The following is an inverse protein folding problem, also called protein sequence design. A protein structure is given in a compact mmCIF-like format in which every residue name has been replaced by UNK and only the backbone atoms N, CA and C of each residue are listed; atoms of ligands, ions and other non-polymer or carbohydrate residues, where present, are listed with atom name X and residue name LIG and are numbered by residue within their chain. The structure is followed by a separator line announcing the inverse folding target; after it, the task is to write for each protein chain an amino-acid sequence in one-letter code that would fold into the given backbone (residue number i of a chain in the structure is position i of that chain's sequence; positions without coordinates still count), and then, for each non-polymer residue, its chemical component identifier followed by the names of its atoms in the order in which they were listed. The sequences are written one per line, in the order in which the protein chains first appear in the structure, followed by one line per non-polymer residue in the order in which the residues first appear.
data_IF_324180331140
#
_entry.id   IF_324180331140
#
_cell.length_a   1.000
_cell.length_b   1.000
_cell.length_c   1.000
_cell.angle_alpha   90.00
_cell.angle_beta   90.00
_cell.angle_gamma   90.00
#
_symmetry.space_group_name_H-M   'P 1'
#
loop_
_entity.id
_entity.type
_entity.pdbx_description
1 polymer ?
#
# COMPACT_ATOMS: atom_id res chain seq x y z
N UNK A 1 8.70 17.40 -1.22
CA UNK A 1 8.17 16.71 -2.23
C UNK A 1 7.42 15.89 -2.05
N UNK A 2 6.48 15.15 -2.57
CA UNK A 2 5.68 14.17 -2.43
C UNK A 2 5.56 13.58 -3.91
N UNK A 3 5.51 12.05 -4.05
CA UNK A 3 5.51 11.35 -5.03
C UNK A 3 4.79 10.14 -4.54
N UNK A 4 3.92 9.65 -6.07
CA UNK A 4 3.18 8.49 -5.92
C UNK A 4 3.26 7.32 -7.12
N UNK A 5 3.10 6.39 -6.99
CA UNK A 5 3.17 5.04 -7.79
C UNK A 5 1.71 4.60 -7.82
N UNK A 6 1.12 4.23 -8.70
CA UNK A 6 0.19 3.02 -9.40
C UNK A 6 1.08 1.88 -10.52
N UNK A 7 1.15 0.67 -10.05
CA UNK A 7 1.44 -0.38 -11.25
C UNK A 7 -0.10 -1.02 -11.38
N UNK A 8 0.23 -0.77 -12.81
CA UNK A 8 -1.10 -1.46 -13.63
C UNK A 8 -0.53 -2.87 -14.31
N UNK A 9 -1.66 -4.01 -14.73
CA UNK A 9 -1.47 -5.01 -15.55
C UNK A 9 -2.69 -5.13 -16.19
N UNK A 10 -2.62 -4.96 -17.27
CA UNK A 10 -3.93 -5.28 -17.83
C UNK A 10 -5.09 -3.88 -17.39
N UNK A 11 -5.09 -3.09 -17.06
CA UNK A 11 -6.21 -2.43 -16.27
C UNK A 11 -6.39 -0.95 -17.52
N UNK A 12 -7.59 -1.01 -17.87
CA UNK A 12 -8.17 0.15 -18.53
C UNK A 12 -7.07 1.57 -17.78
N UNK A 13 -8.28 2.61 -18.27
CA UNK A 13 -8.21 3.86 -18.02
C UNK A 13 -8.93 4.17 -17.05
N UNK A 14 -10.16 3.61 -17.14
CA UNK A 14 -11.38 3.51 -16.36
C UNK A 14 -10.94 2.95 -14.57
N UNK A 15 -10.44 1.87 -14.89
CA UNK A 15 -10.04 1.19 -13.42
C UNK A 15 -9.04 2.03 -12.82
N UNK A 16 -8.14 2.29 -13.02
CA UNK A 16 -7.62 3.32 -12.59
C UNK A 16 -7.74 5.19 -12.39
N UNK A 17 -8.46 5.14 -12.68
CA UNK A 17 -8.94 6.64 -12.91
C UNK A 17 -9.23 7.25 -11.71
N UNK A 18 -9.70 6.85 -10.76
CA UNK A 18 -10.47 7.23 -9.74
C UNK A 18 -9.46 7.44 -8.33
N UNK A 19 -8.25 6.65 -8.87
CA UNK A 19 -6.81 6.90 -8.18
C UNK A 19 -6.16 8.08 -8.42
N UNK A 20 -5.71 8.07 -10.09
CA UNK A 20 -5.14 9.11 -10.68
C UNK A 20 -5.73 10.71 -9.93
N UNK A 21 -7.17 10.39 -10.55
CA UNK A 21 -8.29 11.94 -10.23
C UNK A 21 -7.78 12.34 -8.31
N UNK A 22 -7.27 11.51 -7.58
CA UNK A 22 -7.29 11.79 -6.32
C UNK A 22 -6.02 12.18 -6.15
N UNK A 23 -4.87 11.61 -6.49
CA UNK A 23 -3.83 11.92 -6.59
C UNK A 23 -3.56 13.35 -7.43
N UNK A 24 -4.08 13.45 -8.73
CA UNK A 24 -4.08 14.83 -9.12
C UNK A 24 -4.47 16.18 -8.09
N UNK A 25 -5.50 15.88 -7.50
CA UNK A 25 -6.75 16.64 -6.60
C UNK A 25 -5.45 17.16 -5.44
N UNK A 26 -4.26 16.29 -4.84
CA UNK A 26 -3.67 15.84 -3.76
C UNK A 26 -2.05 16.91 -3.72
N UNK A 27 -1.47 16.91 -2.68
CA UNK A 27 -0.51 17.51 -2.55
C UNK A 27 0.69 16.69 -3.44
N UNK A 28 0.62 15.70 -3.87
CA UNK A 28 1.42 15.42 -4.63
C UNK A 28 2.12 16.10 -6.07
N UNK A 29 3.41 15.46 -6.29
CA UNK A 29 4.29 16.36 -7.29
C UNK A 29 4.60 15.79 -8.47
N UNK A 30 4.78 14.34 -8.20
CA UNK A 30 4.61 13.52 -9.49
C UNK A 30 4.05 12.22 -8.92
N UNK A 31 3.62 11.71 -10.53
CA UNK A 31 2.85 10.32 -10.20
C UNK A 31 3.41 9.77 -10.80
N UNK A 32 3.73 8.44 -10.88
CA UNK A 32 4.21 7.69 -11.78
C UNK A 32 3.43 6.46 -11.96
N UNK A 33 2.94 6.20 -13.42
CA UNK A 33 2.39 4.43 -13.89
C UNK A 33 3.24 3.68 -14.46
N UNK A 34 3.56 2.94 -13.99
CA UNK A 34 4.57 1.59 -13.66
C UNK A 34 3.54 0.29 -14.87
N UNK A 35 3.70 0.15 -15.76
CA UNK A 35 2.81 -0.41 -16.93
C UNK A 35 3.46 -2.12 -17.23
N UNK A 36 3.01 -3.02 -16.58
CA UNK A 36 3.36 -3.91 -16.69
C UNK A 36 3.00 -5.16 -17.81
N UNK A 37 2.20 -4.55 -18.54
CA UNK A 37 0.80 -5.36 -19.12
C UNK A 37 1.79 -5.60 -20.78
N UNK A 38 1.63 -7.07 -21.16
CA UNK A 38 2.48 -7.48 -21.92
C UNK A 38 1.39 -6.30 -23.78
N UNK A 39 0.44 -5.77 -23.50
CA UNK A 39 -0.52 -5.20 -24.89
C UNK A 39 0.44 -4.12 -25.31
N UNK A 40 -0.40 -3.67 -25.83
CA UNK A 40 0.16 -2.60 -26.86
C UNK A 40 -0.29 -1.45 -26.39
N UNK A 41 0.41 -0.49 -25.58
CA UNK A 41 0.08 0.72 -24.58
C UNK A 41 -0.23 2.08 -25.73
N UNK A 42 -0.13 2.12 -26.98
CA UNK A 42 -0.28 3.22 -27.80
C UNK A 42 -2.03 3.95 -27.21
N UNK A 43 -2.70 2.69 -27.34
CA UNK A 43 -4.12 2.92 -26.91
C UNK A 43 -4.39 3.27 -25.43
N UNK A 44 -3.73 2.78 -24.61
CA UNK A 44 -3.94 3.09 -23.06
C UNK A 44 -3.10 4.88 -22.71
N UNK A 45 -1.87 5.09 -23.72
CA UNK A 45 -1.20 6.05 -23.90
C UNK A 45 -2.24 7.21 -23.77
N UNK A 46 -2.57 6.90 -24.96
CA UNK A 46 -3.48 8.21 -25.78
C UNK A 46 -4.78 8.38 -25.15
N UNK A 47 -5.39 7.47 -23.99
CA UNK A 47 -6.40 8.07 -23.21
C UNK A 47 -6.36 8.51 -21.87
N UNK A 48 -4.78 8.37 -21.52
CA UNK A 48 -4.28 8.79 -20.42
C UNK A 48 -3.62 10.04 -20.57
N UNK A 49 -3.06 10.72 -22.09
CA UNK A 49 -2.35 11.87 -22.36
C UNK A 49 -4.20 12.72 -23.08
N UNK A 50 -5.21 12.34 -23.37
CA UNK A 50 -6.44 12.97 -23.51
C UNK A 50 -7.29 12.89 -21.82
N UNK A 51 -7.00 11.88 -21.03
CA UNK A 51 -7.59 12.26 -19.54
C UNK A 51 -6.71 13.85 -19.06
N UNK A 52 -5.29 13.59 -19.16
CA UNK A 52 -4.99 14.69 -18.83
C UNK A 52 -5.16 15.77 -18.88
N UNK A 53 -5.67 16.05 -20.46
CA UNK A 53 -5.64 17.39 -21.01
C UNK A 53 -6.90 17.81 -20.31
N UNK A 54 -7.88 16.64 -20.40
CA UNK A 54 -9.95 17.00 -19.67
C UNK A 54 -9.33 17.46 -18.49
N UNK A 55 -8.46 16.93 -17.31
CA UNK A 55 -8.26 17.37 -16.15
C UNK A 55 -7.41 18.95 -16.34
N UNK A 56 -6.63 19.30 -17.09
CA UNK A 56 -5.99 20.44 -16.95
C UNK A 56 -7.03 21.45 -17.76
N UNK A 57 -7.90 21.18 -18.69
CA UNK A 57 -9.22 22.03 -18.80
C UNK A 57 -10.20 22.32 -17.64
N UNK A 58 -10.77 21.13 -17.00
CA UNK A 58 -11.43 21.55 -16.18
C UNK A 58 -11.20 21.70 -14.60
N UNK A 59 -10.38 21.58 -14.20
CA UNK A 59 -9.84 22.32 -13.37
C UNK A 59 -8.57 23.46 -13.37
N UNK A 60 -8.66 24.83 -12.68
CA UNK A 60 -7.57 25.59 -12.61
C UNK A 60 -6.17 25.58 -11.85
N UNK A 61 -6.32 24.68 -10.46
CA UNK A 61 -5.58 24.16 -9.88
C UNK A 61 -4.41 23.43 -10.34
N UNK A 62 -4.76 22.35 -11.16
CA UNK A 62 -4.31 21.33 -12.04
C UNK A 62 -3.43 21.63 -12.98
N UNK A 63 -4.09 22.15 -13.56
CA UNK A 63 -3.96 23.64 -15.22
C UNK A 63 -2.26 24.50 -14.59
N UNK A 64 -2.64 25.13 -13.16
CA UNK A 64 -1.50 25.69 -12.90
C UNK A 64 -0.14 25.24 -12.38
N UNK A 65 -0.87 23.95 -12.23
CA UNK A 65 0.64 22.92 -11.08
C UNK A 65 1.32 22.18 -12.58
N UNK A 66 0.90 21.73 -13.50
CA UNK A 66 1.11 21.63 -14.71
C UNK A 66 1.79 22.33 -15.50
N UNK A 67 1.25 23.38 -15.75
CA UNK A 67 2.52 24.51 -16.32
C UNK A 67 3.22 24.94 -15.71
N UNK A 68 3.71 24.85 -14.30
CA UNK A 68 4.63 25.20 -13.50
C UNK A 68 5.36 24.26 -13.38
N UNK A 69 5.34 22.65 -14.16
CA UNK A 69 6.05 21.58 -13.37
C UNK A 69 6.03 21.30 -12.04
N UNK A 70 5.10 21.69 -11.29
CA UNK A 70 5.14 21.08 -9.76
C UNK A 70 3.83 19.62 -9.71
N UNK A 71 3.45 19.49 -10.86
CA UNK A 71 2.66 18.55 -10.70
C UNK A 71 2.74 17.45 -12.48
N UNK A 72 3.32 16.03 -12.04
CA UNK A 72 4.03 15.43 -13.03
C UNK A 72 2.93 14.20 -13.13
N UNK A 73 2.70 14.17 -14.40
CA UNK A 73 1.97 12.58 -14.61
C UNK A 73 3.16 11.47 -15.52
N UNK A 74 3.70 10.90 -14.94
CA UNK A 74 4.65 9.92 -16.11
C UNK A 74 4.28 8.47 -16.30
N UNK A 75 4.26 7.98 -17.60
CA UNK A 75 3.90 6.56 -18.00
C UNK A 75 5.14 5.85 -18.09
N UNK A 76 5.12 5.09 -17.60
CA UNK A 76 6.32 3.73 -17.81
C UNK A 76 5.98 2.71 -18.10
N UNK A 77 6.60 2.22 -19.37
CA UNK A 77 6.79 0.34 -19.65
C UNK A 77 7.26 0.14 -18.97
N UNK A 78 7.26 -1.29 -18.42
CA UNK A 78 8.33 -1.96 -17.23
C UNK A 78 8.10 -3.52 -17.26
N UNK A 79 8.87 -4.08 -17.74
CA UNK A 79 8.85 -5.95 -17.31
C UNK A 79 8.17 -6.18 -16.11
N UNK A 80 7.21 -7.47 -16.44
CA UNK A 80 6.42 -7.73 -15.24
C UNK A 80 7.55 -8.37 -14.35
N UNK A 81 7.99 -7.87 -13.25
CA UNK A 81 8.43 -7.94 -12.06
C UNK A 81 7.73 -8.12 -10.68
N UNK A 82 6.59 -8.10 -10.42
CA UNK A 82 5.26 -8.31 -9.44
C UNK A 82 5.33 -6.67 -8.81
N UNK A 83 4.21 -7.05 -8.34
CA UNK A 83 3.86 -5.54 -7.86
C UNK A 83 5.08 -5.44 -7.18
N UNK A 84 5.84 -5.27 -6.04
CA UNK A 84 6.74 -4.84 -5.15
C UNK A 84 7.95 -4.14 -5.94
N UNK A 85 8.03 -4.97 -7.58
CA UNK A 85 9.12 -4.99 -8.30
C UNK A 85 8.89 -3.70 -9.01
N UNK A 86 7.28 -3.27 -9.51
CA UNK A 86 6.97 -2.28 -10.18
C UNK A 86 7.43 -0.69 -9.51
N UNK A 87 6.97 -1.26 -7.96
CA UNK A 87 6.78 0.18 -7.08
C UNK A 87 8.18 0.17 -7.04
N UNK A 88 9.36 -0.29 -6.88
CA UNK A 88 10.62 -0.15 -6.68
C UNK A 88 11.13 0.60 -7.40
N UNK A 89 10.73 0.43 -8.99
CA UNK A 89 10.68 1.31 -10.30
C UNK A 89 10.59 2.75 -10.02
N UNK A 90 9.28 3.21 -9.32
CA UNK A 90 9.04 4.69 -9.47
C UNK A 90 9.88 5.02 -8.02
N UNK A 91 9.78 4.27 -6.53
CA UNK A 91 10.84 4.55 -5.95
C UNK A 91 12.60 5.13 -6.01
N UNK A 92 13.20 4.34 -6.57
CA UNK A 92 14.48 4.85 -7.32
C UNK A 92 13.99 5.98 -7.78
N UNK A 93 13.51 6.36 -8.85
CA UNK A 93 12.73 7.15 -9.30
C UNK A 93 12.66 8.55 -8.55
N UNK A 94 12.05 8.52 -7.63
CA UNK A 94 11.67 9.21 -6.38
C UNK A 94 12.59 9.65 -5.77
N UNK A 95 13.11 8.55 -5.45
CA UNK A 95 14.81 8.67 -4.16
C UNK A 95 15.90 10.24 -5.64
N UNK A 96 16.12 9.65 -6.73
CA UNK A 96 17.19 10.25 -7.82
C UNK A 96 16.16 11.80 -7.66
N UNK A 97 14.93 11.87 -8.12
CA UNK A 97 14.58 13.64 -7.72
C UNK A 97 14.34 14.17 -6.64
N UNK A 98 15.00 13.45 -5.34
CA UNK A 98 15.33 14.00 -4.22
C UNK A 98 13.78 14.08 -3.21
N UNK A 99 12.99 13.12 -4.03
CA UNK A 99 11.51 13.29 -2.79
C UNK A 99 11.95 13.08 -1.73
N UNK A 100 11.05 13.68 -0.33
CA UNK A 100 11.21 12.86 0.90
C UNK A 100 9.91 12.35 1.11
N UNK A 101 8.60 12.18 0.60
CA UNK A 101 8.12 10.79 0.86
C UNK A 101 7.66 10.31 -0.83
N UNK A 102 7.31 9.18 -0.62
CA UNK A 102 6.72 8.35 -1.60
C UNK A 102 5.40 7.24 -1.38
N UNK A 103 4.35 7.79 -2.10
CA UNK A 103 3.22 7.04 -1.39
C UNK A 103 3.26 5.50 -2.66
N UNK A 104 2.69 4.46 -2.05
CA UNK A 104 2.44 3.26 -2.87
C UNK A 104 0.83 2.95 -2.99
N UNK A 105 0.12 3.31 -4.05
CA UNK A 105 -1.00 3.11 -4.19
C UNK A 105 -1.91 2.29 -5.59
N UNK A 106 -2.98 1.19 -4.90
CA UNK A 106 -3.68 0.40 -5.73
C UNK A 106 -4.00 1.00 -6.91
N UNK A 107 -4.38 0.75 -7.76
CA UNK A 107 -5.39 1.53 -8.93
C UNK A 107 -6.46 1.43 -8.64
N UNK A 108 -6.97 0.81 -7.82
CA UNK A 108 -8.65 0.65 -6.88
C UNK A 108 -8.86 1.42 -6.22
N UNK A 109 -7.64 2.42 -5.28
CA UNK A 109 -8.05 3.26 -4.62
C UNK A 109 -8.52 4.42 -4.72
N UNK A 110 -9.13 5.46 -4.22
CA UNK A 110 -9.71 6.62 -3.93
C UNK A 110 -9.81 7.22 -2.61
N UNK A 111 -9.40 8.24 -2.68
CA UNK A 111 -9.68 9.73 -1.96
C UNK A 111 -10.11 11.07 -1.65
N UNK A 112 -10.20 11.49 -0.79
CA UNK A 112 -10.67 12.57 -0.85
C UNK A 112 -8.88 13.78 -0.73
N UNK A 113 -8.89 15.74 -1.12
CA UNK A 113 -8.02 15.96 -0.89
C UNK A 113 -6.88 16.39 0.05
N UNK A 114 -7.66 16.24 0.94
CA UNK A 114 -6.81 16.41 2.00
C UNK A 114 -5.93 15.28 2.67
N UNK A 115 -6.31 14.01 2.22
CA UNK A 115 -5.13 12.96 3.14
C UNK A 115 -4.31 13.00 3.22
N UNK A 116 -3.63 13.33 1.89
CA UNK A 116 -2.34 13.53 1.83
C UNK A 116 -1.45 14.47 2.36
N UNK A 117 -2.23 15.76 2.66
CA UNK A 117 -1.42 16.59 3.34
C UNK A 117 -1.26 16.43 4.78
N UNK A 118 -2.47 15.73 5.26
CA UNK A 118 -2.35 15.34 6.56
C UNK A 118 -1.64 14.56 7.16
N UNK A 119 -1.55 13.49 6.49
CA UNK A 119 -0.65 12.42 6.92
C UNK A 119 1.19 12.61 6.80
N UNK A 120 1.34 13.89 5.71
CA UNK A 120 2.36 14.73 5.58
C UNK A 120 2.50 15.48 6.79
N UNK A 121 2.07 16.33 7.20
CA UNK A 121 1.67 17.05 8.73
C UNK A 121 2.57 15.94 9.48
N UNK A 122 1.72 14.89 9.94
CA UNK A 122 1.70 14.49 10.79
C UNK A 122 3.19 13.69 10.75
N UNK A 123 3.71 13.32 9.19
CA UNK A 123 5.15 12.76 9.56
C UNK A 123 6.12 13.59 9.65
N UNK A 124 5.87 15.44 9.29
CA UNK A 124 7.09 16.41 9.33
C UNK A 124 7.23 16.67 10.76
N UNK A 125 6.16 16.29 12.33
CA UNK A 125 6.17 16.20 13.32
C UNK A 125 7.01 15.17 13.88
N UNK A 126 6.93 14.01 13.32
CA UNK A 126 6.66 12.86 13.75
C UNK A 126 7.96 12.12 13.05
N UNK A 127 9.42 12.28 13.39
CA UNK A 127 11.11 11.75 12.20
C UNK A 127 10.44 10.42 12.91
N UNK A 128 10.40 9.70 13.92
CA UNK A 128 10.38 8.47 14.24
C UNK A 128 9.28 7.72 12.78
N UNK A 129 8.20 8.08 12.54
CA UNK A 129 7.43 7.41 11.66
C UNK A 129 8.21 7.45 10.30
N UNK A 130 8.26 6.19 9.62
CA UNK A 130 8.85 5.65 8.18
C UNK A 130 7.77 5.05 7.39
N UNK A 131 6.51 4.66 8.07
CA UNK A 131 5.27 4.22 7.03
C UNK A 131 4.31 4.54 7.37
N UNK A 132 3.19 4.81 7.32
CA UNK A 132 1.97 5.36 7.43
C UNK A 132 0.62 4.74 6.39
N UNK A 133 -0.41 4.33 7.05
CA UNK A 133 -1.50 3.72 6.39
C UNK A 133 -2.80 4.29 6.70
N UNK A 134 -3.68 5.02 6.45
CA UNK A 134 -5.05 5.71 6.60
C UNK A 134 -6.34 4.76 7.08
N UNK A 135 -7.39 5.52 7.39
CA UNK A 135 -8.23 4.26 7.34
C UNK A 135 -8.80 3.68 6.12
N UNK A 136 -9.10 2.39 5.55
CA UNK A 136 -9.57 2.04 4.16
C UNK A 136 -10.70 1.36 4.50
N UNK A 137 -11.87 1.81 3.82
CA UNK A 137 -13.49 1.80 3.42
C UNK A 137 -13.39 0.81 2.60
N UNK A 138 -14.54 0.44 2.34
CA UNK A 138 -15.20 -0.93 1.17
C UNK A 138 -15.36 0.39 0.31
N UNK A 139 -16.68 0.31 -0.72
CA UNK A 139 -17.25 1.53 -1.19
C UNK A 139 -18.73 1.68 -0.56
N UNK A 140 -19.01 0.68 -0.10
CA UNK A 140 -20.16 0.12 1.11
C UNK A 140 -20.19 1.64 2.48
N UNK A 141 -19.00 1.89 2.86
CA UNK A 141 -18.12 2.69 3.77
C UNK A 141 -17.99 1.23 4.70
N UNK A 142 -17.76 0.28 4.99
CA UNK A 142 -17.45 -0.60 5.77
C UNK A 142 -16.42 -0.60 5.86
N UNK A 143 -15.35 -1.15 6.90
CA UNK A 143 -14.45 -1.01 7.12
C UNK A 143 -13.22 -2.31 7.02
N UNK A 144 -12.57 -1.78 6.11
CA UNK A 144 -11.11 -3.07 5.63
C UNK A 144 -10.61 -3.10 6.50
N UNK A 145 -10.16 -4.30 7.51
CA UNK A 145 -9.44 -4.70 8.35
C UNK A 145 -7.70 -4.87 8.36
N UNK A 146 -7.23 -3.81 7.49
CA UNK A 146 -5.62 -4.09 7.09
C UNK A 146 -4.48 -3.60 7.79
N UNK A 147 -4.48 -3.20 9.15
CA UNK A 147 -3.56 -3.20 10.42
C UNK A 147 -3.59 -4.60 11.17
N UNK A 148 -2.86 -5.14 10.96
CA UNK A 148 -2.64 -6.47 11.39
C UNK A 148 -1.39 -7.00 12.42
N UNK A 149 -1.76 -7.60 12.82
CA UNK A 149 -0.24 -8.95 13.87
C UNK A 149 0.81 -9.12 12.57
N UNK A 150 1.47 -9.78 12.42
CA UNK A 150 2.70 -10.40 11.73
C UNK A 150 2.14 -11.56 12.01
N UNK A 151 2.00 -12.52 10.24
CA UNK A 151 1.23 -13.87 10.22
C UNK A 151 1.97 -15.18 10.85
N UNK A 152 1.09 -15.87 11.62
CA UNK A 152 1.38 -17.24 12.26
C UNK A 152 0.96 -18.00 10.64
N UNK A 153 1.88 -19.25 10.80
CA UNK A 153 1.25 -20.37 9.65
C UNK A 153 -0.31 -20.27 9.75
N UNK A 154 -0.08 -20.90 10.97
CA UNK A 154 -2.24 -20.80 11.46
C UNK A 154 -3.29 -19.76 11.17
N UNK A 155 -3.02 -18.52 11.06
CA UNK A 155 -3.69 -17.07 10.27
C UNK A 155 -3.59 -17.25 8.62
N UNK A 156 -2.57 -17.84 8.22
CA UNK A 156 -2.39 -17.92 6.63
C UNK A 156 -3.51 -19.34 5.79
N UNK A 157 -2.90 -20.36 6.58
CA UNK A 157 -3.10 -21.53 6.24
C UNK A 157 -4.25 -22.16 7.20
N UNK A 158 -5.03 -21.70 8.31
CA UNK A 158 -5.89 -22.22 9.46
C UNK A 158 -7.60 -22.61 8.80
N UNK A 159 -7.76 -21.57 7.70
CA UNK A 159 -8.97 -21.39 7.19
C UNK A 159 -9.60 -23.18 6.30
N UNK A 160 -8.14 -23.45 6.05
CA UNK A 160 -8.25 -24.88 5.23
C UNK A 160 -8.67 -25.85 5.93
N UNK A 161 -8.34 -25.63 7.48
CA UNK A 161 -8.20 -26.75 8.01
C UNK A 161 -9.14 -26.83 9.50
N UNK A 162 -9.31 -25.96 10.06
CA UNK A 162 -10.18 -25.37 11.32
C UNK A 162 -11.69 -24.98 11.05
N UNK A 163 -12.47 -25.12 11.91
CA UNK A 163 -13.74 -24.96 11.84
C UNK A 163 -14.01 -23.37 12.03
N UNK A 164 -15.18 -22.63 11.39
CA UNK A 164 -15.29 -20.97 11.36
C UNK A 164 -15.28 -20.49 12.45
N UNK A 165 -15.63 -21.15 14.20
CA UNK A 165 -15.64 -20.36 15.41
C UNK A 165 -13.83 -19.93 15.30
N UNK A 166 -12.97 -21.11 15.43
CA UNK A 166 -11.54 -20.92 15.81
C UNK A 166 -11.06 -19.91 15.15
N UNK A 167 -11.25 -19.74 13.51
CA UNK A 167 -10.90 -19.03 12.45
C UNK A 167 -11.34 -17.24 12.68
N UNK A 168 -12.94 -17.60 13.16
CA UNK A 168 -13.31 -15.79 13.65
C UNK A 168 -12.44 -15.53 14.88
N UNK A 169 -12.22 -16.56 15.97
CA UNK A 169 -11.46 -15.80 17.29
C UNK A 169 -10.40 -15.74 16.74
N UNK A 170 -9.62 -16.08 15.51
CA UNK A 170 -7.88 -15.52 15.45
C UNK A 170 -7.91 -14.80 14.38
N UNK A 171 -9.10 -14.68 13.55
CA UNK A 171 -9.24 -13.33 12.65
C UNK A 171 -9.31 -12.25 13.84
N UNK A 172 -10.23 -12.40 14.68
CA UNK A 172 -10.37 -11.11 15.74
C UNK A 172 -8.81 -10.61 16.44
N UNK A 173 -7.99 -11.30 16.47
CA UNK A 173 -7.06 -11.46 17.42
C UNK A 173 -5.64 -10.58 15.81
N UNK A 174 -5.93 -11.48 14.96
CA UNK A 174 -4.69 -11.19 13.79
C UNK A 174 -5.17 -9.51 12.90
N UNK A 175 -6.10 -9.20 12.82
CA UNK A 175 -6.76 -8.09 12.59
C UNK A 175 -7.22 -7.31 13.32
N UNK A 176 -6.45 -7.43 14.60
CA UNK A 176 -6.92 -6.45 15.53
C UNK A 176 -8.39 -5.82 16.06
N UNK A 177 -9.56 -6.51 15.86
CA UNK A 177 -10.30 -6.14 15.40
C UNK A 177 -11.09 -5.14 17.05
N UNK A 178 -10.84 -6.33 17.94
CA UNK A 178 -10.68 -5.47 19.43
C UNK A 178 -10.60 -4.08 19.48
N UNK A 179 -9.59 -3.78 19.05
CA UNK A 179 -8.69 -1.94 18.22
C UNK A 179 -9.67 -1.25 18.23
N UNK A 180 -10.53 -1.08 17.11
CA UNK A 180 -11.62 -0.43 16.89
C UNK A 180 -11.65 -0.04 15.77
N UNK A 181 -10.44 0.73 15.25
CA UNK A 181 -10.25 0.97 13.82
C UNK A 181 -10.49 2.74 14.05
N UNK A 182 -10.34 3.25 15.41
CA UNK A 182 -10.44 5.08 15.50
C UNK A 182 -9.28 5.45 16.01
N UNK A 183 -8.62 4.58 16.40
CA UNK A 183 -6.76 5.23 17.05
C UNK A 183 -5.84 4.93 16.52
N UNK A 184 -4.52 5.59 16.56
CA UNK A 184 -3.31 5.15 15.66
C UNK A 184 -2.85 4.14 16.64
N UNK A 185 -2.83 3.12 15.84
CA UNK A 185 -1.54 2.07 16.08
C UNK A 185 -0.27 2.18 15.33
N UNK A 186 0.80 1.36 16.42
CA UNK A 186 1.93 1.05 15.95
C UNK A 186 2.27 -0.15 15.52
N UNK A 187 1.68 -0.93 14.40
CA UNK A 187 1.14 -2.42 13.18
C UNK A 187 2.30 -3.01 12.83
N UNK A 188 2.53 -3.87 13.30
CA UNK A 188 3.92 -4.69 12.42
C UNK A 188 3.42 -5.46 11.09
N UNK A 189 2.33 -4.84 10.35
CA UNK A 189 1.63 -5.22 9.15
C UNK A 189 0.35 -4.24 8.74
N UNK A 190 0.85 -3.40 7.77
CA UNK A 190 0.15 -2.56 7.33
C UNK A 190 -0.01 -3.23 5.43
N UNK A 191 -1.46 -3.41 5.07
CA UNK A 191 -1.47 -3.24 4.17
C UNK A 191 -1.27 -2.96 2.54
N UNK A 192 -0.41 -3.65 1.81
CA UNK A 192 0.35 -3.05 0.28
C UNK A 192 -0.85 -1.67 -0.44
N UNK A 193 -2.26 -2.02 -0.37
CA UNK A 193 -3.32 -1.06 -0.85
C UNK A 193 -3.05 0.42 -0.72
N UNK A 194 -2.63 0.86 0.07
CA UNK A 194 -1.55 2.07 0.47
C UNK A 194 -0.80 2.13 1.59
N UNK A 195 0.79 3.00 1.03
CA UNK A 195 1.72 2.81 1.85
C UNK A 195 2.01 4.30 1.85
N UNK A 196 2.23 4.98 2.28
CA UNK A 196 2.48 6.35 2.41
C UNK A 196 4.38 6.38 3.32
N UNK A 197 5.74 6.42 2.76
CA UNK A 197 6.74 6.25 3.21
C UNK A 197 7.68 7.53 3.23
N UNK A 198 8.49 7.02 4.12
CA UNK A 198 9.59 8.14 3.94
C UNK A 198 10.42 7.67 3.43
N UNK A 199 11.14 8.49 2.24
CA UNK A 199 12.38 7.54 1.57
C UNK A 199 13.56 7.71 2.36
N UNK A 200 14.26 8.35 3.08
CA UNK A 200 15.21 8.37 4.02
C UNK A 200 14.78 7.01 5.00
N UNK A 201 14.13 6.74 6.11
CA UNK A 201 13.49 5.16 6.15
C UNK A 201 13.98 4.00 5.09
N UNK A 202 13.24 4.13 4.01
CA UNK A 202 13.65 3.31 2.96
C UNK A 202 14.72 3.38 2.28
N UNK A 203 15.91 3.90 2.53
CA UNK A 203 17.43 3.78 2.15
C UNK A 203 17.76 2.95 3.33
N UNK A 204 17.71 3.12 4.70
CA UNK A 204 17.73 2.30 5.57
C UNK A 204 17.07 0.92 5.33
N UNK A 205 16.39 0.75 5.28
CA UNK A 205 15.18 -0.74 5.54
C UNK A 205 15.17 -1.54 4.47
N UNK A 206 16.00 -0.67 3.27
CA UNK A 206 15.74 -1.60 1.95
C UNK A 206 14.35 -0.81 1.10
N UNK A 207 14.35 -1.43 -0.31
CA UNK A 207 13.19 -1.64 -0.87
C UNK A 207 12.26 -2.62 -0.89
N UNK A 208 11.05 -3.10 -1.45
CA UNK A 208 10.46 -3.88 -1.56
C UNK A 208 11.23 -5.40 -1.79
N UNK A 209 11.26 -6.62 -1.70
CA UNK A 209 11.95 -7.69 -1.65
C UNK A 209 11.25 -8.52 -3.33
N UNK A 210 12.49 -7.98 -4.20
CA UNK A 210 11.58 -8.44 -5.46
C UNK A 210 11.42 -10.37 -6.08
N UNK A 211 12.03 -10.68 -5.04
CA UNK A 211 11.42 -12.28 -4.90
C UNK A 211 10.03 -12.69 -4.60
N UNK A 212 9.44 -12.05 -4.05
CA UNK A 212 7.80 -11.70 -3.72
C UNK A 212 7.31 -11.19 -4.96
N UNK A 213 6.62 -12.02 -5.77
CA UNK A 213 5.85 -11.27 -7.65
C UNK A 213 5.09 -10.92 -6.86
N UNK A 214 4.30 -11.47 -5.48
CA UNK A 214 2.82 -10.71 -5.33
C UNK A 214 2.22 -11.41 -4.39
N UNK A 215 1.92 -10.41 -3.28
CA UNK A 215 1.52 -10.95 -2.00
C UNK A 215 2.61 -11.12 -1.14
N UNK A 216 2.55 -10.90 0.21
CA UNK A 216 3.89 -11.21 1.35
C UNK A 216 4.69 -9.96 1.12
N UNK A 217 4.98 -9.14 0.32
CA UNK A 217 6.23 -7.89 -0.30
C UNK A 217 5.76 -7.09 0.58
N UNK A 218 3.82 -6.76 0.91
CA UNK A 218 3.80 -5.83 2.02
C UNK A 218 4.02 -6.22 3.37
N UNK A 219 3.97 -7.46 3.64
CA UNK A 219 4.43 -7.82 5.43
C UNK A 219 5.70 -7.84 5.76
N UNK A 220 6.57 -8.39 4.62
CA UNK A 220 8.00 -8.44 4.46
C UNK A 220 8.37 -6.56 4.59
N UNK A 221 7.97 -5.93 3.62
CA UNK A 221 8.59 -4.56 3.65
C UNK A 221 7.89 -4.18 4.90
N UNK A 222 7.28 -4.25 5.52
CA UNK A 222 5.89 -2.99 7.03
C UNK A 222 7.17 -3.94 7.95
N UNK A 223 7.61 -4.68 8.04
CA UNK A 223 8.04 -6.33 9.01
C UNK A 223 9.30 -5.56 9.16
N UNK A 224 10.15 -4.82 7.82
CA UNK A 224 11.58 -4.57 7.66
C UNK A 224 11.84 -3.32 8.53
N UNK A 225 10.53 -2.47 7.96
CA UNK A 225 10.47 -0.66 8.89
C UNK A 225 10.28 -0.95 9.66
N UNK A 226 8.89 -1.63 10.36
CA UNK A 226 8.91 -1.69 11.87
C UNK A 226 10.09 -2.11 12.94
N UNK A 227 11.28 -2.63 12.43
CA UNK A 227 12.41 -3.18 12.95
C UNK A 227 12.89 -1.16 13.39
N UNK A 228 13.06 -0.45 12.85
CA UNK A 228 13.45 0.28 12.94
C UNK A 228 12.80 1.92 13.25
N UNK A 229 11.53 2.10 12.57
CA UNK A 229 10.51 3.29 12.60
C UNK A 229 9.06 2.99 13.11
N UNK A 230 8.32 3.28 13.57
CA UNK A 230 7.48 3.10 13.34
C UNK A 230 6.24 3.08 12.38
N UNK A 231 5.35 2.14 12.49
CA UNK A 231 4.54 1.60 11.13
C UNK A 231 2.79 1.93 12.03
N UNK A 232 2.61 2.80 11.17
CA UNK A 232 1.61 3.27 11.81
C UNK A 232 0.16 3.53 10.91
N UNK A 233 -1.02 2.61 11.80
CA UNK A 233 -2.28 2.16 11.64
C UNK A 233 -2.71 4.23 11.53
N UNK A 234 -3.33 5.01 10.65
CA UNK A 234 -3.84 6.65 10.80
C UNK A 234 -4.96 6.49 10.25
N UNK A 235 -5.92 6.48 11.69
CA UNK A 235 -7.49 6.57 11.04
C UNK A 235 -8.25 7.92 10.86
N UNK A 236 -7.54 9.11 11.30
CA UNK A 236 -7.54 10.77 11.16
C UNK A 236 -8.30 10.83 9.76
N UNK A 237 -7.57 10.31 8.89
CA UNK A 237 -8.16 10.73 7.25
C UNK A 237 -8.16 8.73 7.01
N UNK A 238 -9.34 8.89 5.60
CA UNK A 238 -9.87 7.66 5.27
C UNK A 238 -9.77 7.75 3.67
N UNK A 239 -9.52 6.50 2.88
CA UNK A 239 -9.49 5.81 1.36
C UNK A 239 -10.54 5.52 1.44
N UNK A 240 -10.94 5.03 0.25
CA UNK A 240 -11.87 3.76 -0.22
C UNK A 240 -11.51 2.67 -1.38
N UNK A 241 -11.17 1.32 -1.51
CA UNK A 241 -10.83 0.35 -2.06
C UNK A 241 -11.45 -0.43 -2.34
N UNK A 242 -11.86 -0.51 -3.45
CA UNK A 242 -12.71 -1.25 -4.28
C UNK A 242 -12.36 -3.00 -3.78
N UNK A 243 -11.21 -3.38 -3.91
CA UNK A 243 -10.80 -4.96 -3.36
C UNK A 243 -11.60 -5.59 -4.20
N UNK A 244 -10.95 -6.20 -4.90
CA UNK A 244 -11.51 -7.05 -6.57
C UNK A 244 -11.16 -8.61 -6.18
N UNK A 245 -11.04 -8.98 -5.29
CA UNK A 245 -10.40 -10.14 -4.73
C UNK A 245 -9.68 -11.07 -5.41
N UNK A 246 -8.75 -10.60 -6.46
CA UNK A 246 -8.50 -11.55 -7.70
C UNK A 246 -7.91 -13.03 -7.53
N UNK A 247 -6.87 -13.07 -5.96
CA UNK A 247 -6.25 -14.36 -5.60
C UNK A 247 -7.68 -15.68 -5.19
N UNK A 248 -9.01 -15.07 -5.40
CA UNK A 248 -10.07 -15.87 -4.67
C UNK A 248 -11.07 -16.34 -6.15
N UNK A 249 -10.28 -15.66 -7.45
CA UNK A 249 -10.92 -16.22 -8.55
C UNK A 249 -10.05 -16.37 -9.52
N UNK A 250 -8.95 -16.74 -9.06
CA UNK A 250 -7.60 -17.37 -10.20
C UNK A 250 -6.82 -18.28 -9.69
N UNK A 251 -6.58 -19.41 -10.51
CA UNK A 251 -5.88 -20.38 -9.62
C UNK A 251 -4.39 -20.43 -9.62
N UNK A 252 -3.82 -19.47 -10.66
CA UNK A 252 -2.63 -18.64 -11.24
C UNK A 252 -2.44 -17.76 -9.54
N UNK A 253 -3.10 -16.96 -9.33
CA UNK A 253 -2.75 -15.98 -8.41
C UNK A 253 -2.62 -16.36 -7.14
N UNK A 254 -3.80 -17.74 -6.76
CA UNK A 254 -4.00 -18.32 -5.50
C UNK A 254 -2.54 -19.36 -5.41
N UNK A 255 -1.69 -19.91 -6.46
CA UNK A 255 -0.46 -20.54 -6.02
C UNK A 255 0.39 -19.61 -6.15
N UNK A 256 0.58 -18.47 -6.73
CA UNK A 256 1.39 -17.42 -6.54
C UNK A 256 1.33 -16.58 -4.95
N UNK A 257 0.30 -16.65 -4.58
CA UNK A 257 -0.37 -16.30 -3.13
C UNK A 257 0.36 -17.59 -1.84
N UNK A 258 0.28 -18.89 -2.26
CA UNK A 258 0.63 -19.88 -1.81
C UNK A 258 2.36 -19.99 -1.35
N UNK A 259 2.73 -19.86 -2.66
CA UNK A 259 4.49 -20.03 -2.99
C UNK A 259 5.05 -18.43 -2.26
N UNK A 260 4.42 -17.53 -2.33
CA UNK A 260 4.95 -16.23 -1.56
C UNK A 260 5.36 -16.22 -0.21
N UNK A 261 3.81 -16.54 0.34
CA UNK A 261 3.80 -17.16 1.69
C UNK A 261 4.59 -18.18 2.41
N UNK A 262 4.63 -19.11 1.72
CA UNK A 262 5.81 -20.24 1.93
C UNK A 262 7.26 -19.54 1.86
N UNK A 263 7.32 -18.79 1.01
CA UNK A 263 9.00 -17.80 1.14
C UNK A 263 8.78 -17.18 1.83
N UNK A 264 8.03 -16.43 2.63
CA UNK A 264 7.98 -15.45 4.04
C UNK A 264 7.68 -16.70 5.38
N UNK A 265 7.19 -17.75 5.38
CA UNK A 265 7.73 -18.32 6.65
C UNK A 265 9.14 -18.90 6.32
N UNK A 266 9.93 -19.41 5.32
CA UNK A 266 10.79 -19.97 5.09
C UNK A 266 12.38 -18.64 5.08
N UNK A 267 11.98 -17.43 4.97
CA UNK A 267 12.59 -16.47 5.43
C UNK A 267 13.13 -16.18 6.94
N UNK A 268 11.55 -16.49 7.51
CA UNK A 268 10.99 -15.68 8.75
C UNK A 268 11.30 -16.94 9.88
N UNK A 269 10.88 -18.04 9.57
CA UNK A 269 10.64 -19.16 10.44
C UNK A 269 9.55 -19.55 10.43
N UNK A 270 8.95 -20.51 10.38
CA UNK A 270 7.38 -21.03 10.57
C UNK A 270 6.89 -21.36 11.74
N UNK A 271 7.71 -21.22 12.90
CA UNK A 271 6.84 -21.63 14.21
C UNK A 271 8.38 -21.06 15.21
N UNK A 272 9.08 -21.06 14.80
CA UNK A 272 10.17 -20.30 15.81
C UNK A 272 10.37 -18.77 15.49
N UNK A 273 10.23 -17.88 15.84
CA UNK A 273 10.13 -16.52 15.60
C UNK A 273 9.45 -16.01 16.15
N UNK A 274 10.96 -15.58 16.89
CA UNK A 274 11.27 -14.38 18.43
C UNK A 274 10.67 -13.32 17.66
N UNK A 275 10.93 -12.73 16.56
CA UNK A 275 10.93 -11.44 16.58
C UNK A 275 9.58 -11.29 16.50
N UNK A 276 8.62 -11.86 15.46
CA UNK A 276 7.47 -11.87 15.58
C UNK A 276 6.31 -12.32 16.65
N UNK A 277 6.76 -12.82 17.46
CA UNK A 277 6.53 -12.95 18.58
C UNK A 277 6.22 -11.61 19.75
N UNK A 278 7.59 -11.21 20.03
CA UNK A 278 7.52 -9.66 20.59
C UNK A 278 7.38 -8.87 19.73
N UNK A 279 7.02 -8.49 18.77
CA UNK A 279 6.19 -7.49 17.96
C UNK A 279 4.89 -7.40 17.78
N UNK A 280 4.32 -8.56 18.15
CA UNK A 280 2.80 -9.29 17.79
C UNK A 280 2.22 -8.66 19.09
N UNK A 281 3.31 -8.95 20.77
CA UNK A 281 2.92 -8.79 21.95
C UNK A 281 2.92 -7.34 22.42
N UNK A 282 3.86 -6.68 21.88
CA UNK A 282 4.15 -5.20 21.90
C UNK A 282 2.77 -4.22 21.12
N UNK A 283 2.25 -5.03 20.10
CA UNK A 283 1.14 -4.39 19.32
C UNK A 283 -0.07 -4.56 20.16
N UNK A 284 -0.43 -5.63 20.66
CA UNK A 284 -1.70 -6.07 21.70
C UNK A 284 -1.60 -5.52 22.94
N UNK A 285 -0.36 -5.34 23.54
CA UNK A 285 -0.71 -4.52 24.77
C UNK A 285 -1.09 -2.66 24.30
N UNK A 286 -0.05 -2.25 23.03
CA UNK A 286 -0.74 -1.12 22.97
C UNK A 286 -1.96 -1.00 22.46
N UNK A 287 -3.04 -1.94 22.07
CA UNK A 287 -3.94 -2.09 21.64
C UNK A 287 -5.04 -2.04 23.21
N UNK A 288 -4.61 -2.90 23.87
CA UNK A 288 -5.06 -3.14 25.43
C UNK A 288 -4.95 -1.69 26.28
N UNK A 289 -3.97 -1.37 25.75
CA UNK A 289 -3.81 0.22 26.96
C UNK A 289 -4.92 1.73 26.30
N UNK A 290 -5.48 1.33 25.23
CA UNK A 290 -6.27 2.72 24.67
C UNK A 290 -7.55 1.58 24.70
N UNK A 291 -8.00 0.63 25.22
CA UNK A 291 -9.65 0.12 25.59
C UNK A 291 -9.86 1.34 26.90
#
# INVERSE_FOLDING_TARGET
MITASIVTYNHTLNDIEPAIHSLLKSDVSHIYIIDHSDRNDREFLASLQQYGAEQMANDAEIRRRCNAKSLILSYHKHENNGYGGGHNVAIRMAMKAGSEYHIVVNPDVWFDNDVISTMRQYMDTNKDVGQMMPRVLFPDGTIQRLCKLLPTPLDMFGRLCLPPFIINKRNDLYELRKFGYDKIINAPYLSGCFMFFRLSALEKTGLFDEHFFMYAEDIDMTRRMHQHFKTLFFPSVTIYHRFSRASHRSLKLFFIHTANIFMYFNKYGWFADAERKSTNKKALEQCASCS
#
